data_IF_323476987346
#
_entry.id   IF_323476987346
#
_cell.length_a   1.000
_cell.length_b   1.000
_cell.length_c   1.000
_cell.angle_alpha   90.00
_cell.angle_beta   90.00
_cell.angle_gamma   90.00
#
_symmetry.space_group_name_H-M   'P 1'
#
loop_
_entity.id
_entity.type
_entity.pdbx_description
1 polymer ?
#
# COMPACT_ATOMS: atom_id res chain seq x y z
N UNK A 1 26.15 12.60 8.32
CA UNK A 1 25.83 11.80 7.24
C UNK A 1 25.22 10.59 7.40
N UNK A 2 24.04 10.57 7.46
CA UNK A 2 23.45 9.24 7.90
C UNK A 2 23.47 8.22 6.83
N UNK A 3 24.03 6.69 7.05
CA UNK A 3 24.50 6.14 6.01
C UNK A 3 23.83 5.47 5.59
N UNK A 4 23.73 6.20 3.82
CA UNK A 4 22.56 5.77 2.88
C UNK A 4 22.65 4.39 2.64
N UNK A 5 21.37 3.67 2.72
CA UNK A 5 21.41 2.28 2.45
C UNK A 5 21.54 2.30 1.11
N UNK A 6 21.97 1.06 0.60
CA UNK A 6 21.97 0.52 -0.78
C UNK A 6 21.29 -0.37 -1.31
N UNK A 7 20.29 0.73 -2.33
CA UNK A 7 19.04 -0.42 -3.35
C UNK A 7 19.07 -1.99 -3.47
N UNK A 8 20.68 -2.16 -3.18
CA UNK A 8 21.36 -3.70 -3.18
C UNK A 8 21.15 -4.41 -2.56
N UNK A 9 21.14 -4.17 -1.50
CA UNK A 9 20.61 -4.43 0.16
C UNK A 9 19.25 -5.12 -0.11
N UNK A 10 18.77 -6.45 0.76
CA UNK A 10 17.28 -6.45 0.93
C UNK A 10 17.41 -7.19 2.75
N UNK A 11 17.31 -6.24 3.43
CA UNK A 11 17.79 -6.48 5.00
C UNK A 11 16.89 -7.44 5.48
N UNK A 12 15.77 -7.55 5.32
CA UNK A 12 14.90 -8.66 6.03
C UNK A 12 15.41 -10.01 5.34
N UNK A 13 15.26 -10.30 4.23
CA UNK A 13 16.25 -11.38 3.28
C UNK A 13 17.01 -12.02 4.06
N UNK A 14 18.35 -10.89 4.05
CA UNK A 14 19.67 -11.07 4.48
C UNK A 14 19.92 -11.76 6.28
N UNK A 15 18.82 -11.16 6.81
CA UNK A 15 18.73 -11.79 7.92
C UNK A 15 17.69 -13.13 8.48
N UNK A 16 16.73 -13.64 7.93
CA UNK A 16 16.57 -14.32 7.49
C UNK A 16 17.35 -16.09 6.89
N UNK A 17 17.82 -15.43 5.88
CA UNK A 17 19.19 -16.00 5.47
C UNK A 17 20.18 -16.56 6.93
N UNK A 18 20.60 -15.56 7.51
CA UNK A 18 21.60 -15.67 8.53
C UNK A 18 20.60 -16.73 9.79
N UNK A 19 19.73 -15.96 10.15
CA UNK A 19 18.75 -16.71 11.05
C UNK A 19 18.48 -18.40 10.94
N UNK A 20 18.33 -18.56 9.62
CA UNK A 20 17.89 -19.93 9.12
C UNK A 20 18.92 -20.87 9.83
N UNK A 21 20.41 -20.16 9.62
CA UNK A 21 22.16 -20.91 9.88
C UNK A 21 22.16 -21.16 11.10
N UNK A 22 21.84 -20.41 12.05
CA UNK A 22 21.98 -20.62 13.35
C UNK A 22 21.08 -22.01 13.88
N UNK A 23 21.95 -22.46 14.76
CA UNK A 23 21.62 -24.01 15.51
C UNK A 23 20.82 -23.55 17.40
N UNK A 24 19.67 -22.90 16.66
CA UNK A 24 18.63 -21.94 18.03
C UNK A 24 17.83 -23.69 18.21
N UNK A 25 17.50 -23.43 19.67
CA UNK A 25 16.06 -24.64 19.77
C UNK A 25 14.79 -23.48 19.99
N UNK A 26 14.01 -23.98 19.43
CA UNK A 26 12.94 -22.90 19.08
C UNK A 26 11.99 -23.12 19.99
N UNK A 27 11.82 -22.32 21.13
CA UNK A 27 10.67 -22.38 22.05
C UNK A 27 9.51 -21.16 22.10
N UNK A 28 9.74 -20.95 20.86
CA UNK A 28 8.54 -19.73 19.80
C UNK A 28 7.76 -20.17 19.05
N UNK A 29 6.59 -19.78 18.34
CA UNK A 29 5.85 -19.79 17.62
C UNK A 29 7.10 -19.75 16.05
N UNK A 30 6.61 -19.96 15.04
CA UNK A 30 5.36 -21.36 14.62
C UNK A 30 5.80 -22.13 15.71
N UNK A 31 4.60 -23.22 15.89
CA UNK A 31 4.92 -24.45 16.33
C UNK A 31 5.69 -26.02 15.70
N UNK A 32 5.53 -25.70 14.32
CA UNK A 32 6.05 -27.02 13.32
C UNK A 32 8.26 -26.89 14.13
N UNK A 33 8.14 -26.04 14.56
CA UNK A 33 9.39 -25.96 15.31
C UNK A 33 10.80 -26.18 14.08
N UNK A 34 10.88 -25.09 13.24
CA UNK A 34 11.61 -25.84 12.06
C UNK A 34 11.24 -27.17 11.29
N UNK A 35 10.02 -27.08 11.39
CA UNK A 35 9.39 -28.40 10.67
C UNK A 35 9.42 -30.09 11.02
N UNK A 36 10.31 -29.58 13.03
CA UNK A 36 10.28 -30.65 13.27
C UNK A 36 8.76 -31.69 13.95
N UNK A 37 7.75 -30.65 14.27
CA UNK A 37 6.75 -30.79 14.74
C UNK A 37 6.08 -31.76 13.53
N UNK A 38 6.08 -31.42 12.11
CA UNK A 38 5.41 -31.69 10.68
C UNK A 38 6.38 -32.30 9.79
N UNK A 39 6.64 -33.48 9.80
CA UNK A 39 8.14 -34.30 9.35
C UNK A 39 7.25 -34.15 7.11
N UNK A 40 6.09 -34.58 6.79
CA UNK A 40 4.83 -34.45 5.99
C UNK A 40 5.24 -33.03 5.21
N UNK A 41 4.83 -32.22 5.87
CA UNK A 41 4.94 -30.62 5.47
C UNK A 41 6.33 -30.46 5.33
N UNK A 42 7.33 -30.97 6.06
CA UNK A 42 8.67 -30.20 5.68
C UNK A 42 8.85 -30.91 4.29
N UNK A 43 8.67 -32.33 3.97
CA UNK A 43 9.25 -32.88 2.88
C UNK A 43 8.53 -32.56 1.77
N UNK A 44 7.28 -31.87 2.28
CA UNK A 44 6.39 -30.84 0.60
C UNK A 44 7.19 -29.84 0.61
N UNK A 45 7.19 -28.92 1.70
CA UNK A 45 7.58 -27.16 1.56
C UNK A 45 9.00 -27.21 1.24
N UNK A 46 9.60 -28.52 1.77
CA UNK A 46 11.54 -27.94 1.80
C UNK A 46 11.68 -27.27 2.99
N UNK A 47 12.93 -28.24 3.60
CA UNK A 47 12.97 -27.74 5.19
C UNK A 47 13.71 -26.01 5.54
N UNK A 48 14.32 -25.57 3.66
CA UNK A 48 14.70 -24.17 3.81
C UNK A 48 13.61 -23.21 4.01
N UNK A 49 12.07 -23.51 3.13
CA UNK A 49 10.53 -22.83 3.96
C UNK A 49 10.46 -22.89 5.07
N UNK A 50 11.14 -23.94 5.59
CA UNK A 50 10.07 -23.93 7.60
C UNK A 50 11.42 -23.43 8.00
N UNK A 51 12.46 -22.94 7.60
CA UNK A 51 13.40 -22.48 8.73
C UNK A 51 13.51 -20.92 8.62
N UNK A 52 12.67 -20.50 7.17
CA UNK A 52 12.18 -19.54 7.00
C UNK A 52 11.52 -18.91 8.04
N UNK A 53 9.91 -19.60 8.35
CA UNK A 53 8.90 -19.24 8.70
C UNK A 53 9.06 -19.14 10.39
N UNK A 54 9.50 -17.88 10.97
CA UNK A 54 9.60 -17.35 12.28
C UNK A 54 9.11 -16.41 12.68
N UNK A 55 8.53 -16.08 13.97
CA UNK A 55 8.54 -15.16 14.52
C UNK A 55 9.08 -13.59 14.57
N UNK A 56 8.63 -12.83 15.11
CA UNK A 56 9.23 -11.29 15.57
C UNK A 56 10.09 -11.97 16.73
N UNK A 57 11.39 -11.33 16.16
CA UNK A 57 12.20 -11.48 17.68
C UNK A 57 13.59 -10.51 17.17
N UNK A 58 14.36 -10.31 18.33
CA UNK A 58 15.46 -8.99 18.07
C UNK A 58 16.23 -9.55 17.11
N UNK A 59 17.02 -10.69 16.66
CA UNK A 59 17.41 -10.75 15.39
C UNK A 59 16.58 -10.17 13.82
N UNK A 60 15.10 -10.30 14.05
CA UNK A 60 14.52 -10.33 12.70
C UNK A 60 13.21 -9.11 12.94
N UNK A 61 13.54 -8.49 13.93
CA UNK A 61 12.93 -6.98 13.91
C UNK A 61 11.57 -7.37 14.54
N UNK A 62 10.35 -6.32 14.75
CA UNK A 62 9.50 -6.33 15.14
C UNK A 62 7.84 -5.39 13.80
N UNK A 63 7.08 -6.02 12.92
CA UNK A 63 6.45 -5.63 12.32
C UNK A 63 5.52 -4.55 12.69
N UNK A 64 5.43 -4.67 14.13
CA UNK A 64 4.27 -3.51 14.79
C UNK A 64 5.34 -2.12 15.63
N UNK A 65 6.43 -2.47 15.59
CA UNK A 65 7.56 -1.69 15.83
C UNK A 65 8.96 -1.88 15.51
N UNK A 66 9.11 -1.47 14.27
CA UNK A 66 10.43 -1.52 12.94
C UNK A 66 11.45 -0.73 13.79
N UNK A 67 12.56 -1.31 14.06
CA UNK A 67 14.06 -0.48 14.96
C UNK A 67 15.27 -1.14 13.85
N UNK A 68 15.09 -2.23 13.27
CA UNK A 68 16.22 -2.70 12.87
C UNK A 68 15.99 -2.80 11.41
N UNK A 69 16.32 -4.28 10.90
CA UNK A 69 16.01 -5.20 9.38
C UNK A 69 14.66 -4.82 9.03
N UNK A 70 13.29 -4.67 9.68
CA UNK A 70 12.22 -4.35 8.98
C UNK A 70 12.40 -2.96 8.38
N UNK A 71 12.69 -1.97 9.68
CA UNK A 71 12.69 -0.49 9.30
C UNK A 71 13.83 -0.01 8.41
N UNK A 72 14.82 -0.68 7.98
CA UNK A 72 15.84 -0.62 6.98
C UNK A 72 15.39 -0.83 5.66
N UNK A 73 14.27 -1.92 5.44
CA UNK A 73 13.82 -2.49 4.27
C UNK A 73 12.67 -1.21 4.16
N UNK A 74 11.77 -0.68 4.87
CA UNK A 74 11.08 0.20 4.95
C UNK A 74 11.38 1.79 4.35
N UNK A 75 13.02 2.12 4.94
CA UNK A 75 13.59 3.17 4.00
C UNK A 75 13.81 2.57 2.87
N UNK A 76 14.48 1.54 2.31
CA UNK A 76 15.19 1.22 1.23
C UNK A 76 13.35 1.87 0.28
N UNK A 77 12.23 0.93 0.82
CA UNK A 77 11.35 1.02 -0.40
C UNK A 77 10.88 2.27 -0.49
N UNK A 78 10.58 3.45 0.79
CA UNK A 78 10.47 4.66 0.73
C UNK A 78 11.61 4.97 -0.26
N UNK A 79 12.73 4.89 -0.24
CA UNK A 79 13.69 5.55 -1.22
C UNK A 79 13.61 4.67 -2.56
N UNK A 80 12.81 3.65 -2.59
CA UNK A 80 12.83 3.34 -4.47
C UNK A 80 11.34 3.80 -4.82
N UNK A 81 10.47 3.81 -3.84
CA UNK A 81 8.79 4.47 -4.40
C UNK A 81 9.09 5.98 -4.62
N UNK A 82 9.98 7.18 -4.01
CA UNK A 82 10.42 8.30 -3.56
C UNK A 82 9.39 8.97 -2.54
N UNK A 83 9.03 8.20 -1.98
CA UNK A 83 7.89 8.22 -0.11
C UNK A 83 9.09 9.03 0.60
N UNK A 84 8.46 9.89 1.93
CA UNK A 84 8.94 10.06 2.80
C UNK A 84 9.60 8.89 3.88
N UNK A 85 8.21 8.32 3.98
CA UNK A 85 7.95 6.74 5.01
C UNK A 85 7.46 5.73 4.18
N UNK A 86 7.73 4.46 4.52
CA UNK A 86 6.91 3.44 3.97
C UNK A 86 6.62 2.48 5.42
N UNK A 87 5.70 1.69 4.51
CA UNK A 87 4.93 0.88 6.20
C UNK A 87 4.90 -0.25 5.44
N UNK A 88 5.31 -2.06 5.71
CA UNK A 88 4.99 -2.74 5.31
C UNK A 88 3.50 -3.55 5.72
N UNK A 89 2.44 -3.81 5.39
CA UNK A 89 0.88 -3.98 5.49
C UNK A 89 0.82 -5.41 5.14
N UNK A 90 1.40 -6.18 6.32
CA UNK A 90 1.06 -7.96 6.21
C UNK A 90 -0.75 -8.59 5.83
N UNK A 91 -2.06 -7.18 5.90
CA UNK A 91 -3.23 -7.74 5.38
C UNK A 91 -3.27 -7.16 4.04
N UNK A 92 -2.36 -6.69 3.19
CA UNK A 92 -2.24 -6.11 1.76
C UNK A 92 -2.95 -5.65 1.54
N UNK A 93 -2.88 -4.89 0.60
CA UNK A 93 -3.46 -3.74 0.08
C UNK A 93 -4.77 -3.25 0.52
N UNK A 94 -5.79 -4.11 0.58
CA UNK A 94 -7.12 -4.40 1.73
C UNK A 94 -6.77 -3.27 3.09
N UNK A 95 -5.52 -3.63 3.70
CA UNK A 95 -5.06 -3.22 5.04
C UNK A 95 -4.45 -1.69 4.92
N UNK A 96 -4.15 -1.80 3.92
CA UNK A 96 -3.33 -0.01 3.11
C UNK A 96 -4.47 0.35 3.18
N UNK A 97 -5.04 0.23 2.25
CA UNK A 97 -6.52 1.45 1.74
C UNK A 97 -7.04 1.71 3.03
N UNK A 98 -7.56 0.75 3.94
CA UNK A 98 -8.01 1.17 5.03
C UNK A 98 -7.50 1.94 6.14
N UNK A 99 -6.38 1.69 6.42
CA UNK A 99 -5.36 2.21 7.27
C UNK A 99 -5.26 4.34 6.81
N UNK A 100 -4.94 4.28 5.15
CA UNK A 100 -4.96 5.53 4.32
C UNK A 100 -6.05 6.20 4.75
N UNK A 101 -7.58 6.03 4.78
CA UNK A 101 -8.71 6.80 4.74
C UNK A 101 -8.65 6.65 6.25
N UNK A 102 -8.76 5.68 7.24
CA UNK A 102 -8.85 5.81 8.93
C UNK A 102 -7.90 7.18 9.32
N UNK A 103 -7.10 7.27 8.56
CA UNK A 103 -6.05 8.02 9.29
C UNK A 103 -6.10 9.99 8.76
N UNK A 104 -7.24 9.68 8.03
CA UNK A 104 -7.55 11.58 7.26
C UNK A 104 -9.25 11.42 7.57
N UNK A 105 -9.81 10.63 7.45
CA UNK A 105 -11.29 10.56 7.93
C UNK A 105 -11.73 9.96 9.38
N UNK A 106 -12.58 10.65 9.54
CA UNK A 106 -13.36 10.22 11.00
C UNK A 106 -15.15 10.55 10.91
N UNK A 107 -15.75 9.52 11.26
CA UNK A 107 -17.14 9.60 11.51
C UNK A 107 -18.00 11.63 10.81
N UNK A 108 -18.56 11.59 9.86
CA UNK A 108 -19.02 12.26 9.59
C UNK A 108 -18.62 13.30 9.00
N UNK A 109 -17.17 13.03 8.47
CA UNK A 109 -16.45 13.57 7.57
C UNK A 109 -16.42 13.10 5.87
N UNK A 110 -16.12 13.64 5.30
CA UNK A 110 -16.72 13.71 3.64
C UNK A 110 -15.14 13.53 3.01
N UNK A 111 -15.33 12.12 1.94
CA UNK A 111 -14.30 11.69 1.22
C UNK A 111 -14.58 11.55 -0.05
N UNK A 112 -14.20 12.10 -1.01
CA UNK A 112 -14.11 12.03 -2.72
C UNK A 112 -13.58 10.85 -3.06
N UNK A 113 -14.75 10.07 -3.52
CA UNK A 113 -13.94 8.92 -4.31
C UNK A 113 -14.98 8.53 -5.70
N UNK A 114 -14.40 7.92 -6.23
CA UNK A 114 -14.71 6.96 -7.77
C UNK A 114 -15.83 6.18 -6.91
N UNK A 115 -16.92 5.55 -8.44
CA UNK A 115 -17.79 4.83 -7.65
C UNK A 115 -17.22 3.67 -8.02
N UNK A 116 -15.93 2.92 -8.75
CA UNK A 116 -15.58 1.99 -8.86
C UNK A 116 -14.17 1.48 -8.17
N UNK A 117 -14.55 2.06 -7.00
CA UNK A 117 -13.27 1.34 -5.99
C UNK A 117 -13.38 0.45 -5.47
N UNK A 118 -12.48 -0.20 -5.13
CA UNK A 118 -12.32 -1.39 -4.48
C UNK A 118 -13.16 -1.67 -2.78
N UNK A 119 -13.80 -3.47 -2.46
CA UNK A 119 -14.28 -3.76 -1.22
C UNK A 119 -13.77 -2.71 -0.14
N UNK A 120 -12.52 -2.91 0.07
CA UNK A 120 -11.57 -2.23 0.89
C UNK A 120 -12.09 -0.73 1.36
N UNK A 121 -11.88 0.12 0.34
CA UNK A 121 -12.43 1.63 0.49
C UNK A 121 -13.73 1.78 0.94
N UNK A 122 -14.78 1.07 0.32
CA UNK A 122 -16.32 0.85 1.75
C UNK A 122 -16.37 0.69 2.35
N UNK A 123 -15.43 -0.57 3.01
CA UNK A 123 -14.88 -0.81 4.21
C UNK A 123 -14.69 -0.43 5.60
N UNK A 124 -13.86 0.83 5.23
CA UNK A 124 -13.01 1.75 5.25
C UNK A 124 -14.01 2.99 5.83
N UNK A 125 -15.16 3.01 4.81
CA UNK A 125 -16.27 4.02 5.06
C UNK A 125 -17.38 3.28 6.73
N UNK A 126 -17.32 2.16 6.76
CA UNK A 126 -18.22 1.60 7.58
C UNK A 126 -17.39 1.62 8.79
N UNK A 127 -15.99 1.27 8.78
CA UNK A 127 -15.11 1.27 9.86
C UNK A 127 -15.08 2.83 10.66
N UNK A 128 -14.68 3.56 10.10
CA UNK A 128 -14.51 5.33 10.29
C UNK A 128 -16.08 6.18 10.79
N UNK A 129 -17.25 5.64 9.76
CA UNK A 129 -18.69 6.64 9.57
C UNK A 129 -17.81 7.47 8.69
N UNK A 130 -17.04 7.70 7.90
CA UNK A 130 -16.96 9.06 6.34
C UNK A 130 -18.28 8.64 5.87
N UNK A 131 -18.30 10.12 5.10
CA UNK A 131 -19.70 9.80 3.99
C UNK A 131 -19.04 9.96 2.86
N UNK A 132 -19.18 8.77 1.74
CA UNK A 132 -18.59 8.89 0.35
C UNK A 132 -19.10 10.20 -0.50
N UNK A 133 -18.65 10.92 -1.28
CA UNK A 133 -18.92 11.83 -2.29
C UNK A 133 -18.48 11.18 -3.65
N UNK A 134 -19.40 10.29 -4.18
CA UNK A 134 -19.36 9.50 -5.30
C UNK A 134 -19.03 10.53 -6.93
N UNK A 135 -17.66 10.13 -7.46
CA UNK A 135 -17.36 10.93 -8.44
C UNK A 135 -17.94 9.35 -9.75
N UNK A 136 -18.94 9.44 -10.62
CA UNK A 136 -18.70 8.12 -11.67
C UNK A 136 -17.63 8.10 -12.14
N UNK A 137 -17.10 7.41 -12.82
CA UNK A 137 -15.76 7.19 -13.33
C UNK A 137 -16.65 7.04 -15.15
N UNK A 138 -16.08 7.30 -15.91
CA UNK A 138 -16.28 7.34 -17.50
C UNK A 138 -16.50 5.77 -17.71
N UNK A 139 -17.36 5.17 -18.74
CA UNK A 139 -17.59 4.13 -18.98
C UNK A 139 -16.96 3.76 -20.48
N UNK A 140 -16.46 3.07 -21.03
CA UNK A 140 -16.09 2.83 -22.49
C UNK A 140 -17.23 1.93 -23.07
N UNK A 141 -17.78 3.05 -24.24
CA UNK A 141 -18.82 2.50 -25.28
C UNK A 141 -18.90 1.02 -25.88
N UNK A 142 -17.46 0.56 -25.77
CA UNK A 142 -17.35 0.04 -26.86
C UNK A 142 -16.97 -1.87 -25.91
N UNK A 143 -16.35 -1.43 -24.91
CA UNK A 143 -16.01 -2.62 -23.59
C UNK A 143 -16.50 -2.75 -22.68
N UNK A 144 -17.42 -1.79 -21.98
CA UNK A 144 -18.55 -1.93 -21.13
C UNK A 144 -17.54 -1.89 -19.62
N UNK A 145 -15.99 -1.04 -19.93
CA UNK A 145 -15.84 -1.34 -18.48
C UNK A 145 -15.10 0.59 -18.04
N UNK A 146 -15.48 0.88 -17.00
CA UNK A 146 -15.41 1.58 -16.08
C UNK A 146 -13.64 2.25 -16.48
N UNK A 147 -13.96 3.78 -16.75
CA UNK A 147 -12.66 4.49 -16.63
C UNK A 147 -12.45 4.85 -15.75
N UNK A 148 -11.13 5.90 -15.33
CA UNK A 148 -10.81 6.62 -14.40
C UNK A 148 -11.70 7.95 -14.42
N UNK A 149 -11.54 8.52 -13.03
CA UNK A 149 -12.31 10.11 -13.12
C UNK A 149 -11.67 10.76 -13.26
N UNK A 150 -12.68 11.63 -14.35
CA UNK A 150 -12.24 12.74 -15.22
C UNK A 150 -11.83 14.27 -14.42
N UNK A 151 -10.81 14.84 -14.45
CA UNK A 151 -10.77 16.28 -13.73
C UNK A 151 -11.47 17.19 -13.92
N UNK A 152 -12.84 17.05 -14.63
CA UNK A 152 -13.80 18.02 -14.66
C UNK A 152 -15.06 17.47 -13.34
N UNK A 153 -15.14 16.22 -13.37
CA UNK A 153 -16.05 15.31 -12.58
C UNK A 153 -15.54 15.65 -11.35
N UNK A 154 -14.22 15.61 -10.74
CA UNK A 154 -13.28 15.52 -9.57
C UNK A 154 -13.46 17.08 -9.31
N UNK A 155 -13.18 18.16 -10.07
CA UNK A 155 -13.12 19.63 -9.61
C UNK A 155 -15.07 20.03 -8.76
N UNK A 156 -16.11 19.52 -10.09
CA UNK A 156 -17.58 19.42 -9.61
C UNK A 156 -17.51 19.16 -8.30
N UNK A 157 -17.19 17.89 -8.00
CA UNK A 157 -17.17 17.09 -6.13
C UNK A 157 -16.63 17.92 -5.64
N UNK A 158 -15.39 18.72 -5.50
CA UNK A 158 -14.91 19.26 -4.75
C UNK A 158 -15.47 21.18 -4.30
N UNK A 159 -16.25 21.78 -5.60
CA UNK A 159 -16.77 22.44 -5.51
C UNK A 159 -18.01 22.58 -4.76
N UNK A 160 -18.60 21.21 -4.84
CA UNK A 160 -20.27 20.89 -4.24
C UNK A 160 -19.31 20.62 -2.50
N UNK A 161 -18.50 20.23 -2.86
CA UNK A 161 -18.05 19.61 -1.11
C UNK A 161 -16.41 20.12 -0.87
N UNK A 162 -16.69 21.44 -0.58
CA UNK A 162 -15.11 22.04 -0.12
C UNK A 162 -14.85 21.75 1.42
N UNK A 163 -15.63 21.03 1.86
CA UNK A 163 -15.47 20.56 3.45
C UNK A 163 -15.27 18.94 3.21
N UNK A 164 -14.66 18.27 2.16
CA UNK A 164 -13.99 17.27 2.26
C UNK A 164 -13.14 17.34 2.64
N UNK A 165 -12.42 16.14 3.12
CA UNK A 165 -10.89 16.00 3.71
C UNK A 165 -10.07 15.33 2.75
N UNK A 166 -10.59 14.37 2.04
CA UNK A 166 -10.05 13.69 0.74
C UNK A 166 -10.00 13.62 -0.40
N UNK A 167 -9.62 13.03 -1.49
CA UNK A 167 -10.15 12.66 -2.47
C UNK A 167 -8.83 11.64 -2.98
N UNK A 168 -9.74 10.07 -2.81
CA UNK A 168 -9.31 9.04 -3.05
C UNK A 168 -9.67 8.56 -4.70
N UNK A 169 -8.02 8.14 -5.20
CA UNK A 169 -8.00 7.78 -6.63
C UNK A 169 -7.54 6.04 -6.46
N UNK A 170 -8.44 5.38 -7.64
CA UNK A 170 -8.17 4.21 -8.23
C UNK A 170 -7.10 4.45 -9.25
N UNK A 171 -6.03 4.47 -9.14
CA UNK A 171 -4.92 4.15 -10.31
C UNK A 171 -3.77 3.51 -10.23
N UNK A 172 -3.66 2.49 -11.27
CA UNK A 172 -4.85 1.97 -12.70
C UNK A 172 -6.12 1.62 -11.87
N UNK A 173 -6.73 1.70 -12.30
CA UNK A 173 -8.23 1.05 -11.93
C UNK A 173 -7.72 -0.61 -12.68
N UNK A 174 -8.99 -1.74 -12.41
CA UNK A 174 -8.43 -2.79 -12.76
C UNK A 174 -8.80 -3.32 -14.13
N UNK A 175 -8.51 -2.71 -14.80
CA UNK A 175 -8.71 -2.47 -16.14
C UNK A 175 -7.17 -1.97 -16.97
N UNK A 176 -6.71 -1.38 -16.17
CA UNK A 176 -5.48 -0.49 -16.38
C UNK A 176 -5.16 0.90 -16.66
N UNK A 177 -6.74 1.53 -16.74
CA UNK A 177 -6.92 2.67 -17.29
C UNK A 177 -6.51 3.72 -15.76
N UNK A 178 -5.26 4.76 -16.36
CA UNK A 178 -5.14 5.67 -15.61
C UNK A 178 -6.15 7.12 -15.60
N UNK A 179 -5.94 7.69 -14.44
CA UNK A 179 -6.53 8.73 -14.65
C UNK A 179 -5.36 9.79 -14.56
N UNK A 180 -5.96 11.58 -14.82
CA UNK A 180 -4.55 12.32 -14.73
C UNK A 180 -4.41 12.96 -13.49
N UNK A 181 -3.51 11.92 -13.14
CA UNK A 181 -3.20 11.92 -11.46
C UNK A 181 -2.32 13.21 -10.75
N UNK A 182 -1.79 13.80 -11.96
CA UNK A 182 -0.87 15.37 -11.47
C UNK A 182 -2.05 16.32 -11.41
N UNK A 183 -2.84 16.18 -11.82
CA UNK A 183 -3.88 17.25 -12.17
C UNK A 183 -5.10 17.15 -11.13
N UNK A 184 -5.13 15.70 -10.90
CA UNK A 184 -6.37 15.44 -9.38
C UNK A 184 -5.47 16.21 -8.23
N UNK A 185 -4.15 15.63 -8.44
CA UNK A 185 -3.25 16.01 -6.88
C UNK A 185 -3.22 17.57 -6.40
N UNK A 186 -2.71 18.53 -8.19
CA UNK A 186 -2.72 19.91 -7.87
C UNK A 186 -3.93 20.46 -7.40
N UNK A 187 -5.33 20.06 -7.72
CA UNK A 187 -6.43 20.44 -7.57
C UNK A 187 -6.79 20.31 -6.15
N UNK A 188 -6.62 18.99 -5.56
CA UNK A 188 -7.17 18.97 -4.46
C UNK A 188 -6.08 19.10 -3.65
N UNK A 189 -5.34 19.64 -3.59
CA UNK A 189 -4.09 20.56 -2.66
C UNK A 189 -4.70 21.70 -2.77
N UNK A 190 -4.72 22.30 -3.60
CA UNK A 190 -5.42 23.85 -3.79
C UNK A 190 -6.38 24.25 -3.22
N UNK A 191 -7.19 23.12 -2.92
CA UNK A 191 -8.41 23.13 -1.77
C UNK A 191 -8.20 22.41 -0.47
N UNK A 192 -6.85 22.16 0.04
CA UNK A 192 -6.99 21.67 1.30
C UNK A 192 -6.94 20.30 1.77
N UNK A 193 -7.41 19.44 0.94
CA UNK A 193 -7.58 17.94 0.92
C UNK A 193 -6.56 17.48 0.56
N UNK A 194 -6.72 16.16 1.46
CA UNK A 194 -5.24 15.15 0.73
C UNK A 194 -5.61 13.89 -0.28
N UNK A 195 -4.46 13.59 -0.83
CA UNK A 195 -5.13 12.64 -2.41
C UNK A 195 -4.25 11.28 -1.80
N UNK A 196 -5.14 10.38 -1.86
CA UNK A 196 -5.24 8.90 -1.37
C UNK A 196 -5.09 8.19 -2.37
N UNK A 197 -3.99 7.64 -3.35
CA UNK A 197 -4.18 6.59 -4.25
C UNK A 197 -3.70 4.84 -3.89
N UNK A 198 -4.71 4.49 -4.68
CA UNK A 198 -5.20 3.06 -4.89
C UNK A 198 -4.24 2.39 -5.78
N UNK A 199 -2.96 2.11 -5.51
CA UNK A 199 -2.08 1.92 -6.58
C UNK A 199 -1.63 0.33 -6.60
N UNK A 200 -2.69 -0.10 -5.97
CA UNK A 200 -2.49 -2.03 -5.76
C UNK A 200 -2.25 -2.78 -7.50
N UNK A 201 -2.38 -1.98 -8.43
CA UNK A 201 -1.94 -2.16 -9.84
C UNK A 201 -1.21 -1.56 -10.17
N UNK A 202 -0.71 -0.49 -9.70
CA UNK A 202 0.59 0.10 -10.57
C UNK A 202 1.86 0.31 -10.01
N UNK A 203 2.65 -0.68 -8.70
CA UNK A 203 3.35 -0.87 -8.42
C UNK A 203 4.46 -0.40 -9.27
N UNK A 204 4.57 -1.53 -10.32
CA UNK A 204 5.41 -0.87 -11.45
C UNK A 204 6.01 0.58 -12.12
N UNK A 205 4.77 1.32 -11.53
CA UNK A 205 5.16 2.65 -12.57
C UNK A 205 6.18 3.42 -11.84
N UNK A 206 6.65 3.24 -10.71
CA UNK A 206 7.98 4.03 -10.25
C UNK A 206 9.11 3.46 -10.89
N UNK A 207 9.28 2.75 -11.54
CA UNK A 207 10.56 1.77 -12.06
C UNK A 207 10.76 2.07 -13.34
N UNK A 208 9.75 2.71 -14.43
CA UNK A 208 9.98 3.48 -15.82
C UNK A 208 9.60 4.38 -16.08
N UNK A 209 10.11 5.27 -17.05
CA UNK A 209 9.88 6.20 -17.34
C UNK A 209 8.43 6.08 -18.73
N UNK A 210 8.69 4.93 -19.31
CA UNK A 210 7.68 4.54 -20.66
C UNK A 210 6.35 4.14 -20.01
N UNK A 211 6.02 4.16 -18.52
CA UNK A 211 5.14 4.10 -17.54
C UNK A 211 3.98 5.48 -17.17
N UNK A 212 3.04 5.29 -16.99
CA UNK A 212 2.12 6.08 -16.06
C UNK A 212 2.81 6.60 -14.93
N UNK A 213 2.84 7.97 -14.47
CA UNK A 213 3.57 8.63 -13.52
C UNK A 213 2.62 7.93 -11.82
N UNK A 214 3.46 7.12 -11.14
CA UNK A 214 3.20 7.09 -9.91
C UNK A 214 2.93 7.82 -9.53
N UNK A 215 1.91 7.41 -8.59
CA UNK A 215 1.37 8.33 -7.10
C UNK A 215 2.39 9.18 -6.65
N UNK A 216 3.16 8.43 -5.80
CA UNK A 216 3.89 9.44 -5.09
C UNK A 216 5.33 10.37 -6.12
N UNK A 217 5.50 10.47 -7.17
CA UNK A 217 5.58 10.90 -8.28
C UNK A 217 4.58 12.17 -8.96
N UNK A 218 3.45 11.66 -8.62
CA UNK A 218 2.43 13.03 -9.16
C UNK A 218 2.10 13.97 -7.77
N UNK A 219 2.68 13.65 -6.93
CA UNK A 219 2.57 13.74 -5.70
C UNK A 219 1.62 13.86 -4.49
N UNK A 220 1.09 12.31 -4.57
CA UNK A 220 0.06 12.21 -3.66
C UNK A 220 -0.23 11.79 -2.21
N UNK A 221 -0.55 12.40 -1.27
CA UNK A 221 0.13 12.10 -0.06
C UNK A 221 -0.13 10.73 0.68
N UNK A 222 -0.55 9.82 -0.37
CA UNK A 222 -0.67 8.37 0.78
C UNK A 222 -0.65 7.33 -0.38
N UNK A 223 -0.45 6.51 -0.97
CA UNK A 223 -0.38 5.33 -2.12
C UNK A 223 -0.59 4.26 -1.34
N UNK A 224 -1.22 3.06 -1.42
CA UNK A 224 -1.07 1.56 -1.55
C UNK A 224 -0.84 0.53 -2.45
N UNK A 225 0.71 0.06 -2.52
CA UNK A 225 0.81 -0.52 -3.70
C UNK A 225 0.85 -1.98 -3.41
N UNK A 226 0.82 -3.31 -4.42
CA UNK A 226 0.81 -4.71 -3.92
C UNK A 226 2.14 -5.09 -4.50
N UNK A 227 3.29 -5.69 -3.71
CA UNK A 227 4.19 -6.11 -4.33
C UNK A 227 4.23 -7.46 -4.15
#
# INVERSE_FOLDING_TARGET
MENQLSQARAPIFEALRAFSKERVVPFDVPGHKHGKGNPELTEFLGQATMDADVNSMKPLDNLCHPVSVIHDAEVLAAQAFGAAHAFFMVSGTTGSVQAMILSVCKRGDKIIMPRNVHRSAINALVLCGAVPVYVNPGVDPQLGIALGMSLADVERAIEANPDAKAVLVNNPTYYGVCSDLRSIVKLAHAHGMRVLADEAHGTHFSFSDALPVSAMAAGADMAAVSM
#
